data_IF_481095319480
#
_entry.id   IF_481095319480
#
_cell.length_a   1.000
_cell.length_b   1.000
_cell.length_c   1.000
_cell.angle_alpha   90.00
_cell.angle_beta   90.00
_cell.angle_gamma   90.00
#
_symmetry.space_group_name_H-M   'P 1'
#
loop_
_entity.id
_entity.type
_entity.pdbx_description
1 polymer ?
#
# COMPACT_ATOMS: atom_id res chain seq x y z
N UNK A 1 23.64 -4.67 1.30
CA UNK A 1 22.38 -4.73 1.32
C UNK A 1 21.80 -3.42 1.74
N UNK A 2 21.37 -2.90 0.92
CA UNK A 2 20.45 -1.21 1.10
C UNK A 2 19.19 -1.92 1.69
N UNK A 3 19.22 -1.27 3.08
CA UNK A 3 17.96 -1.43 3.70
C UNK A 3 17.21 -0.46 3.50
N UNK A 4 15.96 -1.14 3.46
CA UNK A 4 14.34 -0.61 2.53
C UNK A 4 14.32 0.52 3.20
N UNK A 5 13.59 1.85 2.98
CA UNK A 5 13.34 3.22 3.56
C UNK A 5 12.63 2.87 4.02
N UNK A 6 12.07 3.38 5.35
CA UNK A 6 10.95 3.74 5.97
C UNK A 6 10.01 4.43 5.25
N UNK A 7 8.57 3.98 5.41
CA UNK A 7 7.05 4.29 5.09
C UNK A 7 6.30 4.06 6.19
N UNK A 8 5.32 5.10 6.12
CA UNK A 8 5.66 6.45 5.22
C UNK A 8 6.24 7.57 5.68
N UNK A 9 6.81 8.39 4.81
CA UNK A 9 7.45 9.79 5.04
C UNK A 9 6.82 10.74 5.40
N UNK A 10 8.15 11.30 6.06
CA UNK A 10 7.27 13.20 6.81
C UNK A 10 7.01 14.14 5.28
N UNK A 11 6.34 14.69 5.04
CA UNK A 11 5.77 16.00 4.17
C UNK A 11 7.16 17.39 4.85
N UNK A 12 7.29 17.71 3.99
CA UNK A 12 7.45 19.02 4.00
C UNK A 12 7.13 20.42 3.34
N UNK A 13 6.32 20.04 2.49
CA UNK A 13 5.01 21.04 1.67
C UNK A 13 4.30 20.05 1.86
N UNK A 14 2.88 20.92 2.15
CA UNK A 14 1.27 20.46 2.09
C UNK A 14 1.23 19.80 1.13
N UNK A 15 1.82 20.20 -0.35
CA UNK A 15 1.21 19.99 -1.68
C UNK A 15 2.05 19.24 -2.34
N UNK A 16 3.08 18.85 -2.08
CA UNK A 16 3.89 17.79 -2.62
C UNK A 16 3.79 16.63 -1.42
N UNK A 17 4.38 15.38 -2.20
CA UNK A 17 5.14 14.23 -1.64
C UNK A 17 5.90 14.24 -0.81
N UNK A 18 6.08 13.16 0.17
CA UNK A 18 7.72 13.42 0.70
C UNK A 18 8.75 13.66 -0.23
N UNK A 19 9.88 14.60 -0.13
CA UNK A 19 10.92 14.23 -1.51
C UNK A 19 11.82 13.26 -1.22
N UNK A 20 11.84 11.88 -0.45
CA UNK A 20 12.14 10.98 -0.48
C UNK A 20 11.48 9.96 -1.07
N UNK A 21 10.11 10.08 -1.63
CA UNK A 21 9.66 9.34 -2.54
C UNK A 21 10.23 9.64 -3.86
N UNK A 22 10.64 10.71 -4.53
CA UNK A 22 11.36 11.41 -5.20
C UNK A 22 12.22 9.69 -6.00
N UNK A 23 13.33 10.35 -4.73
CA UNK A 23 14.83 9.53 -4.79
C UNK A 23 14.48 7.68 -4.73
N UNK A 24 13.25 7.50 -3.94
CA UNK A 24 12.69 6.22 -4.07
C UNK A 24 12.65 5.61 -5.42
N UNK A 25 11.32 6.40 -6.23
CA UNK A 25 11.42 6.22 -7.45
C UNK A 25 12.21 6.64 -8.92
N UNK A 26 13.53 6.90 -8.39
CA UNK A 26 14.41 7.08 -9.44
C UNK A 26 15.31 5.58 -9.24
N UNK A 27 15.50 4.72 -8.20
CA UNK A 27 15.51 3.34 -7.99
C UNK A 27 15.09 2.72 -9.15
N UNK A 28 13.68 2.60 -9.25
CA UNK A 28 12.86 1.84 -10.18
C UNK A 28 10.84 1.72 -9.70
N UNK A 29 10.18 1.21 -10.38
CA UNK A 29 9.22 1.62 -10.35
C UNK A 29 8.33 0.31 -9.68
N UNK A 30 9.20 -0.11 -9.03
CA UNK A 30 8.45 -1.00 -7.66
C UNK A 30 9.72 -1.74 -6.80
N UNK A 31 9.67 -1.26 -5.72
CA UNK A 31 10.78 -1.37 -4.19
C UNK A 31 9.89 -1.81 -3.19
N UNK A 32 10.99 -2.61 -2.36
CA UNK A 32 10.35 -2.75 -0.40
C UNK A 32 10.46 -1.51 0.16
N UNK A 33 9.69 -1.47 1.19
CA UNK A 33 9.93 -0.94 2.10
C UNK A 33 9.40 -1.40 3.63
N UNK A 34 10.11 -0.36 4.49
CA UNK A 34 9.38 -0.74 5.56
C UNK A 34 8.65 -0.15 6.55
N UNK A 35 7.98 -0.46 6.61
CA UNK A 35 6.18 -0.49 7.36
C UNK A 35 6.62 0.32 9.28
N UNK A 36 5.75 0.97 9.68
CA UNK A 36 5.93 1.39 11.18
C UNK A 36 6.30 0.13 12.11
N UNK A 37 5.71 -1.38 11.87
CA UNK A 37 5.89 -1.97 12.41
C UNK A 37 6.76 -3.20 12.13
N UNK A 38 7.78 -2.75 11.41
CA UNK A 38 9.22 -3.14 10.44
C UNK A 38 8.98 -4.64 9.61
N UNK A 39 7.88 -4.83 9.42
CA UNK A 39 7.38 -5.56 8.33
C UNK A 39 7.91 -4.85 6.99
N UNK A 40 8.08 -5.47 5.85
CA UNK A 40 8.43 -4.94 4.39
C UNK A 40 7.24 -5.11 4.01
N UNK A 41 6.87 -3.92 2.66
CA UNK A 41 5.71 -3.98 2.05
C UNK A 41 6.16 -3.55 0.45
N UNK A 42 6.02 -4.24 -0.63
CA UNK A 42 5.84 -3.57 -1.77
C UNK A 42 5.61 -1.39 -1.75
N UNK A 43 5.87 -1.25 -2.36
CA UNK A 43 5.91 0.24 -2.29
C UNK A 43 6.03 0.13 -4.18
N UNK A 44 4.66 0.52 -4.82
CA UNK A 44 4.62 0.63 -6.46
C UNK A 44 4.73 2.62 -6.76
N UNK A 45 5.51 2.97 -7.49
CA UNK A 45 5.74 4.34 -8.20
C UNK A 45 5.63 4.93 -9.58
N UNK A 46 5.68 3.55 -10.25
CA UNK A 46 5.28 3.92 -11.91
C UNK A 46 4.22 3.77 -12.07
N UNK A 47 3.67 4.37 -13.28
CA UNK A 47 2.47 4.46 -13.69
C UNK A 47 1.71 2.90 -14.48
N UNK A 48 2.82 2.57 -15.34
CA UNK A 48 2.51 1.43 -15.93
C UNK A 48 1.49 0.05 -14.79
N UNK A 49 2.90 -0.21 -13.84
CA UNK A 49 2.80 -1.09 -12.79
C UNK A 49 1.82 -1.06 -12.01
N UNK A 50 1.56 0.33 -11.28
CA UNK A 50 0.04 0.63 -10.91
C UNK A 50 -1.06 0.43 -11.42
N UNK A 51 -1.39 0.33 -12.57
CA UNK A 51 -2.33 0.02 -13.55
C UNK A 51 -2.79 -1.26 -13.65
N UNK A 52 -1.36 -2.10 -13.86
CA UNK A 52 -1.47 -3.81 -13.51
C UNK A 52 -1.43 -4.31 -12.54
N UNK A 53 -0.88 -3.55 -11.20
CA UNK A 53 -1.53 -4.26 -9.93
C UNK A 53 -2.99 -3.71 -9.52
N UNK A 54 -3.51 -3.06 -9.73
CA UNK A 54 -4.63 -2.47 -9.48
C UNK A 54 -5.78 -3.32 -10.12
N UNK A 55 -5.55 -3.69 -11.18
CA UNK A 55 -6.44 -4.62 -11.86
C UNK A 55 -5.75 -6.17 -11.78
N UNK A 56 -5.22 -6.23 -11.57
CA UNK A 56 -5.12 -7.87 -11.07
C UNK A 56 -5.45 -8.96 -10.46
N UNK A 57 -5.93 -9.84 -11.20
CA UNK A 57 -7.12 -11.01 -10.30
C UNK A 57 -6.46 -11.98 -9.24
N UNK A 58 -5.16 -11.96 -9.22
CA UNK A 58 -4.37 -12.26 -8.17
C UNK A 58 -4.36 -11.44 -6.65
N UNK A 59 -4.78 -10.44 -6.88
CA UNK A 59 -4.58 -9.25 -5.88
C UNK A 59 -5.69 -9.12 -4.70
N UNK A 60 -5.55 -8.85 -3.36
CA UNK A 60 -6.54 -8.91 -2.59
C UNK A 60 -6.43 -7.88 -2.03
N UNK A 61 -7.64 -6.94 -1.68
CA UNK A 61 -7.96 -5.89 -1.03
C UNK A 61 -8.86 -6.16 0.34
N UNK A 62 -8.74 -7.07 0.74
CA UNK A 62 -9.15 -7.65 1.94
C UNK A 62 -8.07 -7.12 3.14
N UNK A 63 -9.02 -6.39 4.26
CA UNK A 63 -7.80 -5.83 5.18
C UNK A 63 -7.64 -6.78 6.15
N UNK A 64 -8.45 -7.56 6.33
CA UNK A 64 -8.00 -8.96 6.95
C UNK A 64 -6.91 -9.48 6.82
N UNK A 65 -6.46 -9.88 5.60
CA UNK A 65 -5.49 -10.58 5.15
C UNK A 65 -4.48 -10.17 6.14
N UNK A 66 -3.58 -11.76 6.62
CA UNK A 66 -2.35 -11.28 7.56
C UNK A 66 -1.12 -10.23 7.06
N UNK A 67 -0.96 -10.39 5.50
CA UNK A 67 -0.15 -9.58 4.45
C UNK A 67 -1.04 -8.36 4.10
N UNK A 68 -1.65 -8.15 4.65
CA UNK A 68 -1.69 -6.30 4.48
C UNK A 68 -1.10 -5.57 4.91
N UNK A 69 -0.97 -4.35 4.22
CA UNK A 69 0.11 -3.51 4.47
C UNK A 69 -0.74 -2.05 5.50
N UNK A 70 -0.44 -2.64 6.59
CA UNK A 70 -0.99 -1.42 7.85
C UNK A 70 0.21 0.24 7.93
N UNK A 71 -0.62 0.91 7.00
CA UNK A 71 0.48 2.19 6.98
C UNK A 71 0.71 2.70 7.92
N UNK A 72 -0.20 2.77 9.42
CA UNK A 72 0.02 3.33 10.89
C UNK A 72 -1.12 2.60 11.81
N UNK A 73 -0.47 2.86 12.89
CA UNK A 73 -1.27 2.35 14.09
C UNK A 73 -1.98 2.45 14.01
N UNK A 74 -3.24 3.94 13.81
CA UNK A 74 -4.56 3.96 14.09
C UNK A 74 -5.42 3.26 13.30
N UNK A 75 -4.79 2.94 11.91
CA UNK A 75 -5.85 2.28 10.89
C UNK A 75 -5.85 0.59 10.96
N UNK A 76 -5.13 -0.22 12.43
CA UNK A 76 -4.98 -1.00 12.90
C UNK A 76 -6.34 -1.46 13.50
N UNK A 77 -7.39 -0.50 13.88
CA UNK A 77 -8.65 -0.48 14.37
C UNK A 77 -9.56 -0.40 13.36
N UNK A 78 -9.38 0.01 11.84
CA UNK A 78 -10.04 -0.22 10.55
C UNK A 78 -10.09 -1.45 9.59
N UNK A 79 -9.41 -2.50 10.19
CA UNK A 79 -8.98 -3.37 9.61
C UNK A 79 -10.67 -4.41 9.97
N UNK A 80 -11.32 -4.02 11.34
CA UNK A 80 -12.28 -4.95 11.10
C UNK A 80 -13.67 -4.20 10.70
N UNK A 81 -13.48 -2.89 10.20
CA UNK A 81 -14.65 -2.57 9.73
C UNK A 81 -14.94 -2.88 8.60
N UNK A 82 -16.43 -3.47 8.30
CA UNK A 82 -16.82 -3.82 6.95
C UNK A 82 -16.86 -2.53 6.13
N UNK A 83 -15.78 -2.21 5.27
CA UNK A 83 -16.01 -1.46 3.96
C UNK A 83 -16.36 -1.75 2.77
N UNK A 84 -18.08 -2.30 2.88
CA UNK A 84 -18.46 -2.25 1.67
C UNK A 84 -18.23 -2.28 0.46
N UNK A 85 -17.23 -2.97 -0.59
CA UNK A 85 -17.37 -2.68 -1.92
C UNK A 85 -15.90 -2.60 -1.83
N UNK A 86 -15.34 -1.52 -1.34
CA UNK A 86 -14.05 -1.64 -1.04
C UNK A 86 -12.85 -2.23 -0.61
N UNK A 87 -13.35 -2.72 0.22
CA UNK A 87 -12.37 -4.15 0.99
C UNK A 87 -12.56 -5.64 0.81
N UNK A 88 -13.30 -5.67 -0.69
CA UNK A 88 -13.93 -7.16 -1.09
C UNK A 88 -13.30 -7.62 -2.02
N UNK A 89 -12.89 -8.56 -2.23
CA UNK A 89 -12.15 -9.39 -3.56
C UNK A 89 -13.66 -9.92 -4.31
N UNK A 90 -13.41 -10.33 -5.64
CA UNK A 90 -14.30 -10.87 -6.65
C UNK A 90 -14.67 -12.36 -6.08
N UNK A 91 -15.04 -12.54 -6.75
CA UNK A 91 -16.41 -12.50 -6.46
C UNK A 91 -17.32 -11.67 -5.42
N UNK A 92 -18.38 -10.88 -5.51
CA UNK A 92 -19.00 -10.06 -4.61
C UNK A 92 -20.20 -10.72 -4.42
N UNK A 93 -20.88 -11.13 -3.62
CA UNK A 93 -22.74 -11.33 -3.35
C UNK A 93 -23.13 -10.65 -3.73
N UNK A 94 -23.97 -10.80 -4.67
CA UNK A 94 -25.21 -9.66 -5.65
C UNK A 94 -26.24 -9.66 -4.39
N UNK A 95 -25.92 -8.29 -3.99
CA UNK A 95 -26.95 -7.71 -2.96
C UNK A 95 -28.31 -8.48 -3.37
N UNK A 96 -29.24 -9.69 -2.55
CA UNK A 96 -30.56 -10.13 -2.37
C UNK A 96 -31.66 -8.86 -2.31
#
# INVERSE_FOLDING_TARGET
MTEAPPYPQKRTCPYEPPPGYREIGERGPVLKVTLFDGREAWMVTGYQESREILTHPNLSSQRTHPGFPIVAPRFRSQIARNLALIAMDPPVPRSA
#
